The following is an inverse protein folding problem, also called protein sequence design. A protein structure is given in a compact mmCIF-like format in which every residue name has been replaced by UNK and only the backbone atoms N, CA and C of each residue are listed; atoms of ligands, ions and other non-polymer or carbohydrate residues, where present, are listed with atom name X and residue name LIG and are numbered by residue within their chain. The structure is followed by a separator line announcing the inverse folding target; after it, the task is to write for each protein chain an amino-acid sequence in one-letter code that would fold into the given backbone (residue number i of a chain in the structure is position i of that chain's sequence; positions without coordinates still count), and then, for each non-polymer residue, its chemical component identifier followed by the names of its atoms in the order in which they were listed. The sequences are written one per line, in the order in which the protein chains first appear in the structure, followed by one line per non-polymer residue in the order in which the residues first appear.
data_IF_911841625777
#
_entry.id   IF_911841625777
#
_cell.length_a   1.000
_cell.length_b   1.000
_cell.length_c   1.000
_cell.angle_alpha   90.00
_cell.angle_beta   90.00
_cell.angle_gamma   90.00
#
_symmetry.space_group_name_H-M   'P 1'
#
loop_
_entity.id
_entity.type
_entity.pdbx_description
1 polymer ?
#
# COMPACT_ATOMS: atom_id res chain seq x y z
N UNK A 1 -26.87 -28.12 -19.49
CA UNK A 1 -26.17 -27.48 -19.94
C UNK A 1 -26.04 -26.16 -19.81
N UNK A 2 -25.10 -25.32 -18.61
CA UNK A 2 -23.50 -25.50 -19.15
C UNK A 2 -23.25 -25.17 -17.20
N UNK A 3 -22.96 -26.08 -16.76
CA UNK A 3 -22.53 -26.53 -15.39
C UNK A 3 -20.78 -25.51 -15.14
N UNK A 4 -21.07 -24.48 -15.41
CA UNK A 4 -19.58 -23.05 -15.73
C UNK A 4 -19.69 -22.54 -14.02
N UNK A 5 -19.25 -23.31 -13.28
CA UNK A 5 -17.35 -22.61 -13.07
C UNK A 5 -17.68 -22.09 -11.45
N UNK A 6 -19.18 -22.93 -10.40
CA UNK A 6 -17.89 -22.20 -8.88
C UNK A 6 -16.78 -23.16 -8.69
N UNK A 7 -15.72 -22.19 -9.45
CA UNK A 7 -14.58 -22.25 -9.08
C UNK A 7 -14.30 -21.64 -7.88
N UNK A 8 -14.42 -22.84 -6.72
CA UNK A 8 -14.37 -22.94 -5.76
C UNK A 8 -12.83 -22.28 -4.96
N UNK A 9 -12.68 -21.32 -4.12
CA UNK A 9 -12.05 -20.82 -3.52
C UNK A 9 -10.95 -22.32 -3.39
N UNK A 10 -9.88 -22.13 -4.43
CA UNK A 10 -9.20 -23.42 -3.92
C UNK A 10 -8.63 -23.01 -2.62
N UNK A 11 -8.54 -23.56 -1.13
CA UNK A 11 -7.72 -23.14 -0.57
C UNK A 11 -6.31 -23.63 -0.29
N UNK A 12 -5.36 -22.93 -0.68
CA UNK A 12 -4.02 -22.64 -0.65
C UNK A 12 -3.86 -22.63 1.09
N UNK A 13 -3.24 -23.93 1.41
CA UNK A 13 -3.00 -24.12 2.86
C UNK A 13 -1.89 -23.18 2.85
N UNK A 14 -1.77 -22.36 4.46
CA UNK A 14 -0.87 -21.30 4.72
C UNK A 14 0.44 -22.29 4.55
N UNK A 15 1.45 -21.62 3.58
CA UNK A 15 2.81 -22.39 3.68
C UNK A 15 3.37 -22.79 4.71
N UNK A 16 3.85 -24.01 5.51
CA UNK A 16 4.58 -23.95 6.48
C UNK A 16 5.32 -23.33 6.85
N UNK A 17 4.62 -22.33 8.13
CA UNK A 17 5.64 -21.01 8.78
C UNK A 17 6.89 -21.95 8.88
N UNK A 18 8.08 -22.05 7.96
CA UNK A 18 9.67 -22.54 8.29
C UNK A 18 9.69 -22.64 9.72
N UNK A 19 10.23 -24.06 10.44
CA UNK A 19 10.18 -24.24 11.71
C UNK A 19 11.17 -22.98 12.38
N UNK A 20 10.48 -22.46 13.21
CA UNK A 20 10.99 -21.20 13.87
C UNK A 20 12.44 -21.58 14.64
N UNK A 21 13.23 -21.44 14.12
CA UNK A 21 14.62 -21.34 14.96
C UNK A 21 14.01 -20.81 16.44
N UNK A 22 14.75 -21.75 17.09
CA UNK A 22 14.65 -21.29 18.65
C UNK A 22 14.63 -20.16 18.67
N UNK A 23 13.53 -19.12 19.88
CA UNK A 23 13.58 -17.40 19.45
C UNK A 23 14.89 -16.88 19.97
N UNK A 24 15.58 -15.94 18.91
CA UNK A 24 16.81 -15.67 19.48
C UNK A 24 17.09 -14.79 20.79
N UNK A 25 18.55 -15.17 21.25
CA UNK A 25 18.34 -14.34 22.94
C UNK A 25 17.78 -12.93 23.06
N UNK A 26 16.81 -12.84 24.33
CA UNK A 26 15.96 -11.32 24.75
C UNK A 26 16.81 -10.04 23.88
N UNK A 27 17.94 -10.37 24.28
CA UNK A 27 18.84 -8.97 24.10
C UNK A 27 18.59 -8.57 22.08
N UNK A 28 19.00 -9.58 21.31
CA UNK A 28 19.06 -9.28 20.36
C UNK A 28 17.86 -9.54 19.47
N UNK A 29 16.82 -10.01 20.41
CA UNK A 29 15.08 -9.60 19.90
C UNK A 29 15.40 -8.23 19.88
N UNK A 30 15.14 -7.43 21.02
CA UNK A 30 14.68 -6.11 21.58
C UNK A 30 15.82 -5.31 20.76
N UNK A 31 17.53 -5.73 20.16
CA UNK A 31 17.85 -5.03 19.54
C UNK A 31 17.40 -4.53 18.10
N UNK A 32 16.93 -6.17 17.32
CA UNK A 32 16.04 -6.16 15.70
C UNK A 32 14.85 -5.30 16.20
N UNK A 33 14.14 -5.43 17.33
CA UNK A 33 12.77 -4.31 17.18
C UNK A 33 13.21 -2.76 17.47
N UNK A 34 14.65 -2.33 17.81
CA UNK A 34 14.58 -0.71 18.36
C UNK A 34 15.23 -0.80 16.39
N UNK A 35 15.99 -1.53 16.25
CA UNK A 35 16.50 -1.35 14.71
C UNK A 35 15.72 -0.98 13.32
N UNK A 36 14.23 -1.80 13.81
CA UNK A 36 13.30 -1.73 12.92
C UNK A 36 12.24 -1.00 13.15
N UNK A 37 12.48 -0.46 14.33
CA UNK A 37 11.65 1.34 14.41
C UNK A 37 11.77 2.34 14.41
N UNK A 38 13.44 2.31 14.39
CA UNK A 38 14.36 3.41 14.06
C UNK A 38 14.32 3.78 12.73
N UNK A 39 14.54 2.67 11.78
CA UNK A 39 14.31 2.49 10.19
C UNK A 39 12.85 2.69 9.98
N UNK A 40 11.92 2.18 10.30
CA UNK A 40 10.42 2.50 10.22
C UNK A 40 10.19 4.29 9.92
N UNK A 41 10.60 4.32 10.99
CA UNK A 41 10.28 6.19 11.70
C UNK A 41 11.24 6.99 10.43
N UNK A 42 12.70 6.58 10.25
CA UNK A 42 13.33 7.38 9.55
C UNK A 42 12.96 7.08 8.13
N UNK A 43 12.61 5.96 7.36
CA UNK A 43 12.15 5.83 6.34
C UNK A 43 10.69 6.73 6.62
N UNK A 44 9.63 7.08 7.07
CA UNK A 44 8.50 7.18 7.33
C UNK A 44 8.81 8.71 6.86
N UNK A 45 9.58 9.34 7.83
CA UNK A 45 9.61 10.97 7.90
C UNK A 45 10.28 11.31 6.74
N UNK A 46 11.81 10.59 6.41
CA UNK A 46 11.87 10.58 4.69
C UNK A 46 11.21 10.68 3.73
N UNK A 47 10.68 9.85 3.09
CA UNK A 47 9.34 9.43 2.36
C UNK A 47 8.99 10.04 2.19
N UNK A 48 7.81 10.35 3.20
CA UNK A 48 6.54 11.26 2.92
C UNK A 48 7.01 12.80 2.46
N UNK A 49 7.77 13.13 2.48
CA UNK A 49 8.69 14.46 2.01
C UNK A 49 8.70 14.02 0.19
N UNK A 50 9.16 13.07 -0.12
CA UNK A 50 9.67 12.67 -1.30
C UNK A 50 7.97 12.76 -2.15
N UNK A 51 6.85 11.92 -1.71
CA UNK A 51 5.65 12.22 -2.06
C UNK A 51 5.22 13.35 -2.03
N UNK A 52 5.03 14.37 -1.54
CA UNK A 52 4.95 15.48 -1.05
C UNK A 52 5.70 15.97 -2.59
N UNK A 53 6.66 16.12 -2.71
CA UNK A 53 7.83 16.48 -4.05
C UNK A 53 6.76 16.14 -5.03
N UNK A 54 6.29 15.16 -5.27
CA UNK A 54 5.59 14.61 -6.19
C UNK A 54 4.04 15.17 -6.47
N UNK A 55 3.69 15.79 -5.56
CA UNK A 55 2.29 16.70 -5.71
C UNK A 55 2.01 17.37 -7.21
N UNK A 56 3.31 18.46 -7.51
CA UNK A 56 3.20 19.46 -8.35
C UNK A 56 3.10 18.58 -9.92
N UNK A 57 3.80 17.54 -10.10
CA UNK A 57 3.34 16.57 -10.93
C UNK A 57 2.39 15.95 -11.45
N UNK A 58 1.35 16.42 -10.45
CA UNK A 58 -0.37 16.78 -10.95
C UNK A 58 -0.95 17.24 -11.64
N UNK A 59 -0.05 18.55 -11.99
CA UNK A 59 -0.66 19.43 -13.33
C UNK A 59 0.03 18.69 -14.82
N UNK A 60 0.93 17.67 -14.76
CA UNK A 60 1.26 16.96 -15.99
C UNK A 60 0.67 15.73 -16.04
N UNK A 61 -0.47 15.30 -15.41
CA UNK A 61 -0.81 14.26 -15.23
C UNK A 61 -1.80 14.08 -16.55
N UNK A 62 -2.52 15.03 -16.53
CA UNK A 62 -3.67 15.66 -18.14
C UNK A 62 -2.69 14.99 -19.68
N UNK A 63 -1.19 15.22 -19.34
CA UNK A 63 -0.40 15.29 -20.88
C UNK A 63 0.22 14.15 -20.80
N UNK A 64 0.56 13.40 -19.66
CA UNK A 64 0.80 11.83 -19.81
C UNK A 64 -0.29 10.96 -19.71
N UNK A 65 -1.44 11.11 -19.07
CA UNK A 65 -2.34 10.25 -19.88
C UNK A 65 -2.94 10.72 -21.13
N UNK A 66 -2.89 12.02 -21.95
CA UNK A 66 -2.85 11.65 -23.40
C UNK A 66 -1.93 11.15 -24.00
N UNK A 67 -0.67 10.90 -23.70
CA UNK A 67 0.18 10.00 -23.96
C UNK A 67 0.06 8.62 -23.85
N UNK A 68 -1.19 8.46 -23.33
CA UNK A 68 -1.48 6.76 -22.69
C UNK A 68 -0.50 6.16 -22.06
N UNK A 69 0.25 6.99 -20.93
CA UNK A 69 0.49 6.71 -20.23
C UNK A 69 -0.56 5.95 -19.06
N UNK A 70 -0.49 4.95 -18.39
CA UNK A 70 -1.67 4.60 -17.34
C UNK A 70 -1.64 5.08 -16.33
N UNK A 71 -2.91 5.17 -15.41
CA UNK A 71 -3.01 6.11 -14.04
C UNK A 71 -2.10 5.29 -13.07
N UNK A 72 -1.80 4.08 -13.18
CA UNK A 72 -0.87 3.41 -11.96
C UNK A 72 0.81 4.03 -12.61
N UNK A 73 0.69 4.35 -13.08
CA UNK A 73 2.31 4.74 -13.86
C UNK A 73 2.78 6.51 -13.98
N UNK A 74 1.78 7.04 -13.00
CA UNK A 74 1.97 8.60 -12.96
C UNK A 74 2.75 8.63 -11.96
N UNK A 75 3.64 9.94 -11.85
CA UNK A 75 4.61 9.72 -11.06
C UNK A 75 4.18 9.75 -9.45
N UNK A 76 2.96 10.49 -9.37
CA UNK A 76 2.45 10.27 -7.57
C UNK A 76 2.10 8.92 -7.02
N UNK A 77 1.20 8.07 -8.14
CA UNK A 77 1.12 6.53 -7.95
C UNK A 77 2.18 6.06 -7.55
N UNK A 78 3.45 5.97 -8.67
CA UNK A 78 4.35 5.37 -8.55
C UNK A 78 5.07 5.45 -6.49
N UNK A 79 5.33 7.19 -6.86
CA UNK A 79 5.53 7.22 -5.43
C UNK A 79 5.13 6.75 -4.05
N UNK A 80 3.37 7.02 -4.37
CA UNK A 80 3.05 6.66 -2.58
C UNK A 80 3.16 4.87 -2.82
N UNK A 81 3.15 4.30 -4.30
CA UNK A 81 3.12 2.63 -4.08
C UNK A 81 4.52 2.61 -3.38
N UNK A 82 5.49 3.38 -3.63
CA UNK A 82 6.86 2.59 -3.18
C UNK A 82 6.97 2.95 -1.75
N UNK A 83 6.64 4.17 -1.25
CA UNK A 83 6.33 4.22 -0.22
C UNK A 83 5.68 3.20 0.97
N UNK A 84 3.96 3.00 0.41
CA UNK A 84 3.62 1.94 1.00
C UNK A 84 4.15 0.50 1.19
N UNK A 85 4.77 0.09 -0.19
CA UNK A 85 5.93 -0.67 -0.21
C UNK A 85 6.31 -1.08 1.09
N UNK A 86 7.41 0.08 1.34
CA UNK A 86 8.72 0.20 1.86
C UNK A 86 8.63 0.29 3.18
N UNK A 87 7.54 1.09 3.70
CA UNK A 87 6.88 0.83 5.13
C UNK A 87 6.13 -0.63 5.56
N UNK A 88 5.78 -1.41 5.02
CA UNK A 88 5.18 -2.58 5.19
C UNK A 88 6.90 -3.78 5.30
N UNK A 89 7.47 -3.20 4.53
CA UNK A 89 8.81 -4.36 4.27
C UNK A 89 9.35 -4.07 5.84
N UNK A 90 9.60 -2.86 6.17
CA UNK A 90 10.47 -2.40 7.20
C UNK A 90 9.44 -3.04 8.25
N UNK A 91 7.84 -2.64 8.56
CA UNK A 91 7.46 -3.49 9.65
C UNK A 91 7.34 -4.82 8.90
N UNK A 92 8.07 -5.18 8.51
CA UNK A 92 8.24 -7.04 8.13
C UNK A 92 7.34 -7.32 7.54
N UNK A 93 6.04 -6.49 7.30
CA UNK A 93 4.86 -7.30 6.33
C UNK A 93 4.94 -7.56 5.21
N UNK A 94 5.05 -9.08 4.48
CA UNK A 94 4.94 -9.47 3.15
C UNK A 94 3.82 -9.74 2.51
N UNK A 95 2.75 -9.04 1.76
CA UNK A 95 1.54 -8.67 0.98
C UNK A 95 2.10 -10.15 -0.04
N UNK A 96 0.68 -10.89 -0.34
CA UNK A 96 0.45 -11.78 -1.19
C UNK A 96 -0.61 -11.40 -1.76
N UNK A 97 -0.46 -11.48 -2.91
CA UNK A 97 -2.23 -10.99 -3.77
C UNK A 97 -2.36 -12.42 -4.82
N UNK A 98 -4.17 -12.33 -4.53
CA UNK A 98 -4.90 -13.82 -5.39
C UNK A 98 -5.96 -12.72 -6.17
N UNK A 99 -5.72 -12.88 -7.45
CA UNK A 99 -6.64 -11.94 -8.37
C UNK A 99 -6.19 -10.83 -8.31
N UNK A 100 -7.04 -10.27 -9.56
CA UNK A 100 -6.81 -8.68 -10.08
C UNK A 100 -7.70 -8.16 -10.61
N UNK A 101 -8.76 -6.71 -10.27
CA UNK A 101 -9.93 -6.11 -10.66
C UNK A 101 -9.20 -5.70 -12.22
N UNK A 102 -10.16 -5.75 -13.24
CA UNK A 102 -9.27 -5.11 -14.26
C UNK A 102 -10.47 -4.15 -14.96
N UNK A 103 -11.46 -3.87 -14.25
CA UNK A 103 -12.58 -2.85 -14.37
C UNK A 103 -12.51 -2.02 -13.35
N UNK A 104 -12.82 -0.53 -13.73
CA UNK A 104 -13.40 0.42 -12.37
C UNK A 104 -14.05 -0.34 -11.43
N UNK A 105 -13.71 -0.71 -10.20
CA UNK A 105 -14.12 -1.41 -9.33
C UNK A 105 -14.11 -0.76 -7.67
N UNK A 106 -15.38 -0.59 -7.34
CA UNK A 106 -15.62 -0.55 -5.83
C UNK A 106 -15.22 -1.76 -4.88
N UNK A 107 -13.97 -1.55 -4.21
CA UNK A 107 -13.24 -2.78 -3.43
C UNK A 107 -13.64 -2.35 -1.69
N UNK A 108 -14.28 -3.15 -1.40
CA UNK A 108 -14.83 -3.23 0.38
C UNK A 108 -13.91 -4.09 1.05
N UNK A 109 -12.93 -4.02 1.73
CA UNK A 109 -12.23 -3.72 2.66
C UNK A 109 -12.60 -4.47 4.14
N UNK A 110 -12.54 -5.85 4.37
CA UNK A 110 -12.35 -5.73 6.31
C UNK A 110 -10.84 -4.67 6.55
N UNK A 111 -11.42 -4.06 7.74
CA UNK A 111 -10.48 -2.85 8.47
C UNK A 111 -10.24 -3.12 9.90
N UNK A 112 -9.01 -4.09 9.79
CA UNK A 112 -8.36 -4.67 11.26
C UNK A 112 -7.05 -3.87 11.74
N UNK A 113 -6.72 -2.72 11.25
CA UNK A 113 -5.60 -2.09 11.07
C UNK A 113 -5.34 -0.44 10.68
N UNK A 114 -4.58 0.24 11.07
CA UNK A 114 -3.92 1.39 10.28
C UNK A 114 -3.00 1.27 9.45
N UNK A 115 -2.50 -0.20 9.03
CA UNK A 115 -1.51 -0.59 7.99
C UNK A 115 -2.61 -0.84 6.90
N UNK A 116 -3.77 -1.27 6.85
CA UNK A 116 -4.30 -1.84 5.93
C UNK A 116 -4.76 -1.20 4.80
N UNK A 117 -4.62 0.43 4.81
CA UNK A 117 -4.42 1.38 3.50
C UNK A 117 -3.17 1.26 2.81
N UNK A 118 -2.07 1.06 3.66
CA UNK A 118 -0.65 0.76 2.88
C UNK A 118 -0.65 -0.46 2.00
N UNK A 119 -1.30 -1.68 3.11
CA UNK A 119 -1.14 -3.03 2.58
C UNK A 119 -1.98 -3.07 1.15
N UNK A 120 -2.96 -2.84 1.26
CA UNK A 120 -4.21 -2.51 0.08
C UNK A 120 -3.35 -1.42 -1.18
N UNK A 121 -2.96 -0.38 -0.75
CA UNK A 121 -2.73 0.76 -1.85
C UNK A 121 -1.32 -0.14 -2.36
N UNK A 122 -0.28 -0.55 -1.56
CA UNK A 122 1.10 -0.95 -1.84
C UNK A 122 1.07 -2.50 -2.68
N UNK A 123 -0.26 -3.41 -2.49
CA UNK A 123 -0.02 -4.90 -3.10
C UNK A 123 -0.90 -4.35 -4.09
N UNK A 124 -2.09 -3.93 -3.94
CA UNK A 124 -3.32 -3.75 -4.96
C UNK A 124 -2.63 -3.45 -6.77
N UNK A 125 -2.89 -4.39 -7.65
CA UNK A 125 -2.54 -4.19 -9.21
C UNK A 125 -2.74 -2.83 -9.67
N UNK A 126 -4.34 -2.17 -9.05
CA UNK A 126 -5.12 -0.98 -9.34
C UNK A 126 -4.59 0.13 -8.35
N UNK A 127 -4.60 1.32 -9.35
CA UNK A 127 -4.44 2.56 -8.25
C UNK A 127 -5.33 2.61 -7.82
N UNK A 128 -5.99 3.18 -6.50
CA UNK A 128 -7.29 3.38 -5.44
C UNK A 128 -7.23 4.62 -4.96
N UNK A 129 -8.51 5.05 -4.99
CA UNK A 129 -8.87 6.28 -4.51
C UNK A 129 -9.50 5.81 -2.88
N UNK A 130 -9.17 6.48 -2.16
CA UNK A 130 -9.64 5.93 -0.80
C UNK A 130 -10.94 6.99 -0.13
N UNK A 131 -11.94 6.56 0.45
CA UNK A 131 -13.28 7.76 0.80
C UNK A 131 -12.87 7.69 2.31
N UNK A 132 -12.33 8.51 2.15
CA UNK A 132 -11.86 8.45 3.91
C UNK A 132 -12.92 10.12 4.47
N UNK A 133 -12.60 10.02 5.80
CA UNK A 133 -13.06 10.68 7.21
C UNK A 133 -13.25 12.14 6.96
N UNK A 134 -14.05 12.89 7.01
CA UNK A 134 -13.80 14.67 6.70
C UNK A 134 -12.63 14.79 8.19
N UNK A 135 -13.33 13.44 9.11
CA UNK A 135 -11.84 14.55 10.33
C UNK A 135 -10.70 14.11 10.26
N UNK A 136 -10.02 12.89 9.04
CA UNK A 136 -9.00 12.47 8.88
C UNK A 136 -8.33 14.21 8.23
N UNK A 137 -9.18 15.06 7.59
CA UNK A 137 -9.04 15.86 6.62
C UNK A 137 -7.99 17.10 7.72
N UNK A 138 -8.63 17.15 8.98
CA UNK A 138 -7.98 18.46 9.59
C UNK A 138 -6.44 18.08 9.80
N UNK A 139 -5.82 16.32 9.97
CA UNK A 139 -4.73 16.46 10.40
C UNK A 139 -3.81 16.50 8.95
N UNK A 140 -3.99 16.86 8.19
CA UNK A 140 -3.43 17.18 6.46
C UNK A 140 -4.34 17.55 5.65
N UNK A 141 -4.48 18.96 6.12
CA UNK A 141 -5.53 19.90 5.68
C UNK A 141 -4.76 20.55 4.14
N UNK A 142 -3.46 20.45 3.54
CA UNK A 142 -3.29 20.54 1.98
C UNK A 142 -3.46 19.72 0.98
N UNK A 143 -3.55 18.27 1.86
CA UNK A 143 -3.54 17.24 0.93
C UNK A 143 -5.44 16.88 0.09
N UNK A 144 -5.84 17.75 1.26
CA UNK A 144 -7.76 17.03 0.41
C UNK A 144 -8.08 18.78 -0.54
N UNK A 145 -7.30 19.51 -0.57
CA UNK A 145 -7.71 20.67 -1.26
C UNK A 145 -7.37 20.58 -2.69
N UNK A 146 -6.24 19.43 -3.09
CA UNK A 146 -5.50 18.91 -4.62
C UNK A 146 -6.65 17.68 -4.60
N UNK A 147 -7.20 17.13 -4.06
CA UNK A 147 -8.08 15.82 -4.20
C UNK A 147 -9.43 16.53 -5.29
N UNK A 148 -9.93 17.29 -4.93
CA UNK A 148 -10.69 18.53 -5.70
C UNK A 148 -10.48 18.48 -7.07
N UNK A 149 -8.99 18.58 -7.21
CA UNK A 149 -8.89 18.90 -9.31
C UNK A 149 -8.70 17.53 -9.69
#
# INVERSE_FOLDING_TARGET
AGDSERDYLTYVPPRPVANLSKPPPKLVYILLTLIRFVATWTYLLTSIWLVWLTIPTVLINPILQKMGVPVFWLPIDVATRWFAKGLLFLAGIRGITEGAAKEPTVIVCNHLSALDSFAVYGYSPISMRFIMKRSIMWFCPPIFVLARI
#
